data_IF_147708347193
#
_entry.id   IF_147708347193
#
_cell.length_a   1.000
_cell.length_b   1.000
_cell.length_c   1.000
_cell.angle_alpha   90.00
_cell.angle_beta   90.00
_cell.angle_gamma   90.00
#
_symmetry.space_group_name_H-M   'P 1'
#
loop_
_entity.id
_entity.type
_entity.pdbx_description
1 polymer ?
#
# COMPACT_ATOMS: atom_id res chain seq x y z
N UNK A 1 -8.67 -5.07 -22.13
CA UNK A 1 -8.42 -4.28 -21.29
C UNK A 1 -7.25 -4.11 -20.28
N UNK A 2 -6.44 -2.94 -20.77
CA UNK A 2 -4.83 -2.87 -19.69
C UNK A 2 -5.83 -2.20 -17.93
N UNK A 3 -4.96 -3.23 -16.88
CA UNK A 3 -5.35 -2.78 -15.60
C UNK A 3 -3.52 -2.63 -14.60
N UNK A 4 -3.89 -1.50 -13.75
CA UNK A 4 -2.86 -1.30 -13.32
C UNK A 4 -2.35 -2.42 -12.40
N UNK A 5 -0.97 -2.98 -12.32
CA UNK A 5 -0.33 -4.25 -11.09
C UNK A 5 -1.27 -4.04 -9.95
N UNK A 6 -1.63 -2.55 -9.23
CA UNK A 6 -2.21 -2.60 -8.21
C UNK A 6 -3.81 -3.10 -7.82
N UNK A 7 -4.12 -3.55 -9.15
CA UNK A 7 -5.63 -4.08 -9.22
C UNK A 7 -5.70 -5.48 -8.66
N UNK A 8 -4.58 -6.36 -9.09
CA UNK A 8 -4.28 -7.44 -8.25
C UNK A 8 -4.40 -7.45 -6.93
N UNK A 9 -4.25 -6.60 -6.23
CA UNK A 9 -4.91 -6.48 -4.53
C UNK A 9 -6.14 -6.44 -4.22
N UNK A 10 -7.02 -6.07 -5.19
CA UNK A 10 -8.36 -6.28 -5.09
C UNK A 10 -9.17 -7.07 -5.39
N UNK A 11 -8.11 -8.50 -6.06
CA UNK A 11 -8.65 -9.87 -6.01
C UNK A 11 -8.84 -10.77 -5.16
N UNK A 12 -7.79 -10.64 -3.95
CA UNK A 12 -8.38 -10.89 -2.59
C UNK A 12 -8.42 -10.45 -1.70
N UNK A 13 -9.81 -10.94 -0.86
CA UNK A 13 -10.60 -10.10 0.62
C UNK A 13 -9.63 -10.94 1.45
N UNK A 14 -9.50 -10.70 2.73
CA UNK A 14 -9.14 -11.20 3.67
C UNK A 14 -9.64 -10.71 5.08
N UNK A 15 -9.78 -11.26 6.11
CA UNK A 15 -9.80 -11.72 7.79
C UNK A 15 -8.65 -11.68 8.40
N UNK A 16 -7.66 -10.41 8.23
CA UNK A 16 -6.34 -10.75 9.58
C UNK A 16 -6.24 -9.40 10.65
N UNK A 17 -5.60 -9.62 11.36
CA UNK A 17 -4.60 -8.66 12.63
C UNK A 17 -3.46 -8.64 11.92
N UNK A 18 -3.25 -7.06 11.83
CA UNK A 18 -2.01 -6.43 11.72
C UNK A 18 -1.34 -5.61 13.18
N UNK A 19 -0.37 -6.64 13.52
CA UNK A 19 -0.02 -5.70 15.04
C UNK A 19 1.06 -5.37 15.04
N UNK A 20 1.46 -4.07 15.44
CA UNK A 20 2.84 -2.85 15.46
C UNK A 20 3.36 -2.83 14.02
N UNK A 21 2.00 -3.16 12.93
CA UNK A 21 3.15 -2.48 11.69
C UNK A 21 2.71 -1.31 11.09
N UNK A 22 3.36 -0.79 10.31
CA UNK A 22 2.96 0.40 9.66
C UNK A 22 2.02 0.45 7.98
N UNK A 23 1.71 0.96 7.65
CA UNK A 23 1.06 1.09 6.51
C UNK A 23 1.95 0.48 4.83
N UNK A 24 3.47 1.15 5.68
CA UNK A 24 4.11 0.44 4.37
C UNK A 24 4.62 -0.78 4.71
N UNK A 25 4.79 -1.37 5.95
CA UNK A 25 5.22 -2.58 6.72
C UNK A 25 3.80 -3.39 5.77
N UNK A 26 2.76 -3.20 5.76
CA UNK A 26 1.45 -4.14 5.14
C UNK A 26 1.87 -3.73 3.87
N UNK A 27 1.89 -2.93 3.06
CA UNK A 27 2.31 -3.07 1.52
C UNK A 27 2.81 -3.59 1.23
N UNK A 28 4.18 -3.74 1.52
CA UNK A 28 5.36 -4.96 1.64
C UNK A 28 5.29 -6.13 1.44
N UNK A 29 4.38 -6.83 2.66
CA UNK A 29 4.28 -7.77 2.79
C UNK A 29 2.65 -8.30 1.91
N UNK A 30 1.77 -7.58 1.73
CA UNK A 30 1.09 -7.80 0.75
C UNK A 30 1.89 -7.84 -1.18
N UNK A 31 2.28 -6.93 -1.27
CA UNK A 31 2.72 -7.19 -2.72
C UNK A 31 3.95 -8.40 -2.79
N UNK A 32 4.68 -8.58 -1.77
CA UNK A 32 5.00 -10.06 -1.81
C UNK A 32 3.98 -10.92 -1.57
N UNK A 33 2.60 -11.29 -1.27
CA UNK A 33 1.67 -12.27 -1.41
C UNK A 33 1.47 -12.14 -2.31
N UNK A 34 1.06 -11.25 -3.24
CA UNK A 34 0.83 -11.06 -5.01
C UNK A 34 1.58 -11.11 -6.32
N UNK A 35 3.18 -11.37 -5.35
CA UNK A 35 4.16 -11.66 -6.42
C UNK A 35 4.56 -10.32 -7.22
N UNK A 36 4.17 -9.14 -6.51
CA UNK A 36 4.27 -7.72 -7.49
C UNK A 36 5.51 -7.43 -6.72
N UNK A 37 6.47 -6.52 -7.70
CA UNK A 37 8.07 -6.13 -7.15
C UNK A 37 7.80 -4.97 -6.30
N UNK A 38 8.41 -4.79 -4.90
CA UNK A 38 8.16 -3.75 -4.06
C UNK A 38 8.21 -2.56 -4.14
N UNK A 39 7.35 -1.87 -3.41
CA UNK A 39 7.15 -0.55 -3.99
C UNK A 39 8.70 0.93 -3.80
N UNK A 40 8.57 1.87 -3.89
CA UNK A 40 8.92 2.50 -3.56
C UNK A 40 9.22 3.38 -2.47
N UNK A 41 9.45 3.35 -1.49
CA UNK A 41 9.62 3.97 0.21
C UNK A 41 9.77 5.07 0.12
N UNK A 42 10.75 5.16 -0.87
CA UNK A 42 12.18 6.93 -1.00
C UNK A 42 11.27 8.00 -0.85
N UNK A 43 10.49 8.21 -1.17
CA UNK A 43 9.52 9.65 -1.40
C UNK A 43 8.99 9.71 0.18
N UNK A 44 8.77 8.71 1.30
CA UNK A 44 7.93 8.57 2.40
C UNK A 44 9.12 9.97 3.44
N UNK A 45 8.43 10.64 3.67
CA UNK A 45 9.56 11.96 4.43
C UNK A 45 9.29 11.71 6.22
N UNK A 46 7.73 11.43 5.99
CA UNK A 46 7.86 11.11 7.60
C UNK A 46 6.92 9.82 7.32
N UNK A 47 6.88 8.82 8.38
CA UNK A 47 6.45 7.61 8.82
C UNK A 47 5.63 7.81 9.82
N UNK A 48 4.06 7.62 9.93
CA UNK A 48 3.65 7.73 11.39
C UNK A 48 3.75 7.07 12.13
N UNK A 49 3.98 6.59 13.60
CA UNK A 49 4.36 5.48 13.93
C UNK A 49 2.98 4.32 14.12
N UNK A 50 3.93 3.11 13.91
CA UNK A 50 2.55 2.03 13.93
C UNK A 50 1.65 1.80 15.12
N UNK A 51 0.69 1.52 14.57
CA UNK A 51 -0.67 1.23 15.44
C UNK A 51 -0.50 0.17 15.73
N UNK A 52 -0.75 -0.15 17.28
CA UNK A 52 -0.94 -1.37 18.25
C UNK A 52 -1.64 -2.34 16.84
N UNK A 53 -2.81 -2.05 17.32
CA UNK A 53 -3.66 -3.30 16.21
C UNK A 53 -3.62 -2.35 14.94
N UNK A 54 -4.18 -3.09 14.11
CA UNK A 54 -4.71 -2.74 12.82
C UNK A 54 -5.46 -4.22 12.43
N UNK A 55 -6.92 -3.81 11.75
CA UNK A 55 -7.37 -5.50 11.67
C UNK A 55 -8.26 -4.59 9.96
N UNK A 56 -8.00 -5.97 8.92
CA UNK A 56 -8.43 -6.20 7.91
C UNK A 56 -10.10 -7.26 8.40
N UNK A 57 -11.18 -6.24 7.56
CA UNK A 57 -12.72 -7.47 8.06
C UNK A 57 -13.19 -7.42 6.81
N UNK A 58 -13.26 -8.45 6.34
CA UNK A 58 -13.87 -8.79 4.67
C UNK A 58 -13.68 -7.32 4.20
N UNK A 59 -12.82 -7.12 3.43
CA UNK A 59 -12.60 -6.16 2.87
C UNK A 59 -11.38 -6.65 2.11
N UNK A 60 -10.65 -6.07 1.15
CA UNK A 60 -10.00 -6.40 -0.15
C UNK A 60 -8.58 -5.79 0.22
N UNK A 61 -7.55 -6.09 -0.22
CA UNK A 61 -5.98 -6.12 0.38
C UNK A 61 -6.12 -4.61 -0.15
N UNK A 62 -6.74 -4.10 -1.32
CA UNK A 62 -6.34 -2.95 -1.92
C UNK A 62 -7.52 -2.11 -1.00
N UNK A 63 -8.49 -2.24 -0.46
CA UNK A 63 -9.67 -1.27 -0.06
C UNK A 63 -8.60 -1.06 1.47
N UNK A 64 -8.55 -1.94 2.03
CA UNK A 64 -7.54 -1.74 3.17
C UNK A 64 -6.48 -0.85 3.67
N UNK A 65 -5.44 -1.00 2.44
CA UNK A 65 -4.46 -0.29 2.11
C UNK A 65 -4.28 0.70 1.71
N UNK A 66 -5.84 1.63 1.02
CA UNK A 66 -6.43 2.97 0.85
C UNK A 66 -6.48 3.57 1.88
N UNK A 67 -7.32 3.40 2.85
CA UNK A 67 -7.79 3.46 4.08
C UNK A 67 -6.81 3.61 5.17
N UNK A 68 -5.82 2.50 5.12
CA UNK A 68 -4.27 2.92 6.01
C UNK A 68 -3.66 4.01 5.76
N UNK A 69 -3.44 4.69 4.12
CA UNK A 69 -2.57 5.47 3.05
C UNK A 69 -3.21 6.40 3.51
N UNK A 70 -4.51 6.89 3.28
CA UNK A 70 -5.26 8.12 4.10
C UNK A 70 -5.08 8.65 5.17
N UNK A 71 -5.07 7.08 6.44
CA UNK A 71 -5.04 7.47 7.48
C UNK A 71 -3.51 8.03 7.98
N UNK A 72 -2.32 7.71 7.81
CA UNK A 72 -1.18 7.69 7.20
C UNK A 72 -0.69 9.06 6.50
N UNK A 73 -2.07 9.68 5.90
CA UNK A 73 -1.68 10.92 5.00
C UNK A 73 -0.44 10.57 3.58
N UNK A 74 -0.39 9.31 3.24
CA UNK A 74 0.35 8.92 2.04
C UNK A 74 -0.34 8.35 0.74
N UNK A 75 0.23 8.62 -0.15
CA UNK A 75 -0.85 8.44 -1.89
C UNK A 75 0.48 7.11 -2.28
N UNK A 76 0.09 6.08 -2.70
CA UNK A 76 0.61 5.24 -3.18
C UNK A 76 0.15 5.72 -5.06
N UNK A 77 1.32 6.26 -5.34
CA UNK A 77 1.42 6.14 -7.18
C UNK A 77 1.81 5.75 -8.03
N UNK A 78 1.43 5.63 -9.17
CA UNK A 78 1.72 4.58 -10.05
C UNK A 78 3.27 5.29 -10.94
N UNK A 79 4.32 5.04 -11.17
CA UNK A 79 4.95 5.23 -12.26
C UNK A 79 4.56 5.78 -13.29
N UNK A 80 4.88 6.90 -14.17
CA UNK A 80 4.59 7.11 -15.54
C UNK A 80 5.71 6.02 -16.73
N UNK A 81 4.96 6.27 -17.83
CA UNK A 81 5.01 5.06 -19.08
C UNK A 81 6.66 5.35 -19.15
N UNK A 82 7.47 4.89 -19.11
CA UNK A 82 9.16 5.13 -18.96
C UNK A 82 9.74 4.59 -18.13
N UNK A 83 9.33 4.23 -16.51
CA UNK A 83 10.02 3.68 -15.46
C UNK A 83 9.23 2.70 -15.62
N UNK A 84 10.44 1.25 -15.70
CA UNK A 84 9.74 -0.04 -14.82
C UNK A 84 9.36 -0.13 -14.00
N UNK A 85 8.00 -0.56 -14.07
CA UNK A 85 6.98 -1.39 -12.70
C UNK A 85 7.34 -0.74 -11.09
N UNK A 86 7.77 0.56 -10.50
CA UNK A 86 8.30 0.79 -9.45
C UNK A 86 6.86 1.62 -9.14
N UNK A 87 6.00 1.39 -7.83
CA UNK A 87 4.53 2.23 -7.03
C UNK A 87 5.38 2.87 -6.50
N UNK A 88 5.32 3.96 -6.56
CA UNK A 88 6.02 5.08 -5.09
C UNK A 88 5.56 5.69 -4.48
N UNK A 89 5.67 5.51 -3.29
CA UNK A 89 4.66 6.39 -1.93
C UNK A 89 5.13 8.03 -1.83
N UNK A 90 4.36 8.64 -1.90
CA UNK A 90 4.50 10.28 -1.81
C UNK A 90 3.39 10.73 -0.87
N UNK A 91 3.89 11.97 0.11
CA UNK A 91 3.04 12.44 1.18
C UNK A 91 1.91 13.34 0.76
N UNK A 92 0.51 13.45 1.06
CA UNK A 92 -0.60 14.18 0.48
C UNK A 92 -0.14 15.72 0.52
N UNK A 93 0.59 15.97 1.25
CA UNK A 93 1.12 17.25 0.99
C UNK A 93 2.13 17.64 0.44
N UNK A 94 2.69 17.06 -0.34
CA UNK A 94 3.97 17.34 -0.91
C UNK A 94 3.12 17.30 -2.98
N UNK A 95 1.55 17.43 -2.94
CA UNK A 95 1.08 17.46 -4.17
C UNK A 95 0.94 18.57 -4.80
#
# INVERSE_FOLDING_TARGET
>A
MLRPQMWLLSRRSDCRIWMDKTAVDIVETLFSEHGIPASDVSGIVSRPPPPHYSVQWNETDLDYLTRRFEEDGVLLVQPREGQPHFCSMWPMHAA
#
